data_IF_539688567420
#
_entry.id   IF_539688567420
#
_cell.length_a   1.000
_cell.length_b   1.000
_cell.length_c   1.000
_cell.angle_alpha   90.00
_cell.angle_beta   90.00
_cell.angle_gamma   90.00
#
_symmetry.space_group_name_H-M   'P 1'
#
loop_
_entity.id
_entity.type
_entity.pdbx_description
1 polymer ?
#
# COMPACT_ATOMS: atom_id res chain seq x y z
N UNK A 1 47.65 7.16 7.95
CA UNK A 1 46.80 7.04 6.59
C UNK A 1 45.36 7.09 6.89
N UNK A 2 44.92 5.97 7.06
CA UNK A 2 43.30 5.96 6.88
C UNK A 2 42.43 7.05 7.90
N UNK A 3 43.26 7.03 8.94
CA UNK A 3 42.45 8.00 10.46
C UNK A 3 41.90 9.48 9.10
N UNK A 4 43.44 9.94 8.73
CA UNK A 4 43.31 11.22 7.87
C UNK A 4 42.37 11.32 6.90
N UNK A 5 41.88 10.15 6.30
CA UNK A 5 41.12 10.42 5.07
C UNK A 5 39.91 10.46 5.19
N UNK A 6 39.33 9.28 6.68
CA UNK A 6 37.77 9.46 7.18
C UNK A 6 37.29 10.99 8.02
N UNK A 7 38.92 11.55 8.68
CA UNK A 7 38.72 12.81 8.67
C UNK A 7 38.46 13.87 8.02
N UNK A 8 39.16 14.14 6.74
CA UNK A 8 39.20 14.55 5.49
C UNK A 8 36.94 14.41 4.82
N UNK A 9 37.26 13.33 5.25
CA UNK A 9 35.68 12.68 4.25
C UNK A 9 34.62 13.12 5.39
N UNK A 10 34.57 13.47 6.60
CA UNK A 10 33.82 13.94 7.52
C UNK A 10 32.79 14.97 7.63
N UNK A 11 33.34 15.66 6.72
CA UNK A 11 32.63 17.17 5.96
C UNK A 11 31.48 17.01 5.19
N UNK A 12 31.60 15.57 4.67
CA UNK A 12 30.56 14.64 3.63
C UNK A 12 29.63 14.63 4.41
N UNK A 13 29.74 13.60 5.83
CA UNK A 13 28.66 13.37 6.50
C UNK A 13 27.65 14.03 7.27
N UNK A 14 26.30 13.76 6.71
CA UNK A 14 25.26 14.99 7.26
C UNK A 14 24.25 14.18 8.61
N UNK A 15 25.14 12.90 8.37
CA UNK A 15 24.11 11.85 9.50
C UNK A 15 24.28 12.86 11.29
N UNK A 16 23.21 12.50 11.88
CA UNK A 16 23.13 12.80 13.13
C UNK A 16 23.58 11.64 14.28
N UNK A 17 24.17 12.01 15.49
CA UNK A 17 24.31 10.91 15.86
C UNK A 17 23.64 10.12 17.24
N UNK A 18 22.89 9.45 17.30
CA UNK A 18 22.44 8.59 18.12
C UNK A 18 22.45 9.02 19.55
N UNK A 19 23.44 9.42 19.82
CA UNK A 19 23.81 9.39 21.55
C UNK A 19 24.10 8.74 22.19
N UNK A 20 24.66 7.67 21.28
CA UNK A 20 24.72 6.16 22.11
C UNK A 20 25.81 6.04 22.48
N UNK A 21 26.40 5.02 23.48
CA UNK A 21 27.61 5.14 23.70
C UNK A 21 28.61 4.24 23.03
N UNK A 22 28.18 3.38 21.72
CA UNK A 22 28.60 2.52 20.74
C UNK A 22 29.23 4.35 19.75
N UNK A 23 28.13 4.84 19.54
CA UNK A 23 28.66 6.00 18.72
C UNK A 23 29.32 7.20 19.24
N UNK A 24 29.48 7.04 20.28
CA UNK A 24 30.21 7.72 21.20
C UNK A 24 31.94 7.45 21.44
N UNK A 25 32.05 5.98 21.00
CA UNK A 25 33.05 5.50 21.26
C UNK A 25 34.19 5.67 19.75
N UNK A 26 33.28 5.38 18.70
CA UNK A 26 33.03 5.46 17.42
C UNK A 26 33.86 6.85 17.09
N UNK A 27 33.00 7.72 17.63
CA UNK A 27 33.48 9.45 17.40
C UNK A 27 34.77 9.64 17.97
N UNK A 28 34.93 9.06 18.88
CA UNK A 28 36.28 9.19 19.51
C UNK A 28 37.69 8.55 19.04
N UNK A 29 37.11 7.21 18.52
CA UNK A 29 38.19 6.68 18.04
C UNK A 29 38.81 7.13 16.63
N UNK A 30 37.67 8.02 15.72
CA UNK A 30 38.11 8.45 14.24
C UNK A 30 38.29 10.14 14.72
N UNK A 31 38.15 10.56 15.35
CA UNK A 31 38.59 11.96 15.87
C UNK A 31 37.25 13.15 15.33
N UNK A 32 35.94 12.14 15.21
CA UNK A 32 34.82 13.05 14.81
C UNK A 32 33.98 13.82 15.72
N UNK A 33 33.80 15.18 15.36
CA UNK A 33 32.40 16.23 15.66
C UNK A 33 31.23 15.20 16.02
N UNK A 34 30.48 14.99 16.78
CA UNK A 34 29.38 14.89 16.89
C UNK A 34 28.35 15.98 16.71
N UNK A 35 27.23 15.03 15.55
CA UNK A 35 26.60 16.26 15.22
C UNK A 35 25.11 15.48 16.06
N UNK A 36 24.63 16.59 17.14
CA UNK A 36 23.50 16.17 17.94
C UNK A 36 22.15 16.02 17.23
N UNK A 37 21.57 15.22 17.26
CA UNK A 37 20.13 15.69 16.78
C UNK A 37 19.71 16.64 17.53
N UNK A 38 18.87 17.52 16.43
CA UNK A 38 17.70 18.56 16.52
C UNK A 38 16.64 17.78 18.00
N UNK A 39 16.37 18.51 19.04
CA UNK A 39 15.40 18.07 19.75
C UNK A 39 14.07 17.67 19.43
N UNK A 40 13.72 16.21 19.49
CA UNK A 40 12.16 15.80 19.01
C UNK A 40 11.64 17.08 18.93
N UNK A 41 10.54 17.72 17.52
CA UNK A 41 9.61 17.85 17.68
C UNK A 41 8.35 17.28 18.06
N UNK A 42 8.21 18.08 19.36
CA UNK A 42 6.54 17.28 19.80
C UNK A 42 5.65 18.18 19.40
N UNK A 43 5.13 17.47 18.39
CA UNK A 43 3.85 17.58 17.59
C UNK A 43 2.79 16.93 18.29
N UNK A 44 1.53 17.51 19.18
CA UNK A 44 0.37 17.26 19.97
C UNK A 44 -0.13 16.28 18.63
N UNK A 45 -0.27 14.81 19.16
CA UNK A 45 -1.40 14.01 18.32
C UNK A 45 -2.83 13.92 18.45
N UNK A 46 -4.12 14.57 17.77
CA UNK A 46 -4.96 14.00 18.67
C UNK A 46 -5.87 12.84 18.10
N UNK A 47 -6.10 12.02 18.96
CA UNK A 47 -7.24 11.14 18.49
C UNK A 47 -8.68 11.36 17.99
N UNK A 48 -9.05 11.48 16.42
CA UNK A 48 -10.31 12.47 15.89
C UNK A 48 -11.06 10.87 16.12
N UNK A 49 -12.51 11.13 17.09
CA UNK A 49 -13.63 10.22 17.22
C UNK A 49 -14.28 9.81 16.11
N UNK A 50 -15.28 8.89 15.55
CA UNK A 50 -15.74 8.91 14.39
C UNK A 50 -17.20 9.11 14.37
N UNK A 51 -17.86 8.98 13.94
CA UNK A 51 -19.21 9.66 13.93
C UNK A 51 -19.87 8.54 14.74
N UNK A 52 -21.08 9.10 15.22
CA UNK A 52 -21.81 7.87 16.10
C UNK A 52 -22.54 6.75 15.09
N UNK A 53 -22.01 5.60 15.80
CA UNK A 53 -22.32 4.11 14.72
C UNK A 53 -21.46 4.01 14.17
N UNK A 54 -20.34 4.70 14.34
CA UNK A 54 -19.50 3.98 13.46
C UNK A 54 -18.09 3.14 14.53
N UNK A 55 -17.52 1.67 14.33
CA UNK A 55 -16.12 1.18 15.01
C UNK A 55 -15.02 1.56 14.51
N UNK A 56 -14.48 2.34 15.12
CA UNK A 56 -13.03 2.62 14.71
C UNK A 56 -11.94 2.06 15.37
N UNK A 57 -10.98 0.96 13.88
CA UNK A 57 -10.17 0.29 14.28
C UNK A 57 -9.14 0.45 14.08
N UNK A 58 -8.16 0.85 15.21
CA UNK A 58 -6.47 1.65 14.84
C UNK A 58 -5.74 -0.16 14.99
N UNK A 59 -5.19 -0.03 13.98
CA UNK A 59 -4.45 -1.81 13.99
C UNK A 59 -2.95 -1.33 13.40
N UNK A 60 -2.08 -2.36 13.79
CA UNK A 60 -0.15 -2.02 13.89
C UNK A 60 0.03 -3.55 13.78
N UNK A 61 1.06 -2.98 12.36
CA UNK A 61 1.81 -4.82 12.74
C UNK A 61 3.16 -4.97 13.07
N UNK A 62 3.75 -5.68 13.59
CA UNK A 62 5.22 -5.64 14.19
C UNK A 62 6.07 -6.74 13.43
N UNK A 63 7.27 -6.90 13.67
CA UNK A 63 8.10 -7.77 13.39
C UNK A 63 9.57 -7.59 13.85
N UNK A 64 10.22 -8.02 14.68
CA UNK A 64 11.45 -7.71 15.67
C UNK A 64 12.65 -7.36 14.42
N UNK A 65 12.83 -7.70 13.12
CA UNK A 65 13.80 -7.65 12.02
C UNK A 65 12.89 -7.85 10.71
N UNK A 66 13.60 -7.96 9.42
CA UNK A 66 12.68 -7.93 8.36
C UNK A 66 13.58 -9.10 7.15
N UNK A 67 13.45 -10.65 7.66
CA UNK A 67 12.04 -11.08 8.03
C UNK A 67 12.68 -11.62 9.76
N UNK A 68 11.69 -11.82 10.86
CA UNK A 68 12.00 -12.24 12.03
C UNK A 68 10.51 -12.70 12.88
N UNK A 69 10.33 -12.70 13.78
CA UNK A 69 9.05 -13.25 14.55
C UNK A 69 8.54 -11.46 14.92
N UNK A 70 7.16 -12.24 13.79
CA UNK A 70 6.34 -11.36 13.80
C UNK A 70 4.90 -11.60 14.26
N UNK A 71 4.40 -10.44 15.07
CA UNK A 71 2.89 -10.43 15.20
C UNK A 71 2.04 -8.43 14.66
N UNK A 72 0.95 -8.91 14.94
CA UNK A 72 0.59 -7.39 14.96
C UNK A 72 -0.99 -7.64 16.14
N UNK A 73 -1.61 -6.42 15.85
CA UNK A 73 -2.88 -6.11 16.88
C UNK A 73 -3.51 -4.72 16.11
N UNK A 74 -4.93 -5.09 16.92
CA UNK A 74 -5.79 -4.31 16.65
C UNK A 74 -6.70 -3.57 17.81
N UNK A 75 -7.32 -2.50 17.94
CA UNK A 75 -8.27 -1.91 18.67
C UNK A 75 -9.09 -1.67 18.49
N UNK A 76 -10.45 -1.96 19.01
CA UNK A 76 -11.63 -1.13 18.44
C UNK A 76 -12.38 0.03 19.44
N UNK A 77 -12.85 0.72 19.10
CA UNK A 77 -13.72 1.86 19.60
C UNK A 77 -14.75 2.59 19.03
N UNK A 78 -15.96 2.70 19.60
CA UNK A 78 -17.02 3.72 19.55
C UNK A 78 -16.30 4.78 19.60
N UNK A 79 -17.58 6.67 18.86
CA UNK A 79 -17.07 7.57 18.65
C UNK A 79 -16.38 8.27 20.37
N UNK A 80 -17.32 7.72 21.63
CA UNK A 80 -17.10 8.21 22.99
C UNK A 80 -15.30 7.86 23.43
N UNK A 81 -14.67 6.70 22.37
CA UNK A 81 -13.48 6.44 22.83
C UNK A 81 -13.27 4.88 23.93
N UNK A 82 -14.35 5.11 24.41
CA UNK A 82 -14.74 3.52 25.01
C UNK A 82 -14.21 2.78 23.67
N UNK A 83 -13.28 1.68 24.53
CA UNK A 83 -12.82 0.27 23.93
C UNK A 83 -14.18 -0.71 24.10
N UNK A 84 -14.05 -1.38 22.55
CA UNK A 84 -15.15 -2.14 22.59
C UNK A 84 -14.82 -3.85 22.45
N UNK A 85 -12.99 -4.20 21.87
CA UNK A 85 -12.42 -5.08 21.67
C UNK A 85 -10.39 -4.58 21.44
N UNK A 86 -9.63 -5.54 22.08
CA UNK A 86 -8.10 -5.30 21.89
C UNK A 86 -7.82 -7.16 20.85
N UNK A 87 -7.49 -7.15 19.91
CA UNK A 87 -6.56 -7.89 19.40
C UNK A 87 -5.54 -8.43 19.28
N UNK A 88 -4.74 -9.42 19.41
CA UNK A 88 -3.33 -9.42 18.96
C UNK A 88 -3.33 -11.01 18.46
N UNK A 89 -2.09 -11.17 17.93
CA UNK A 89 -1.82 -12.39 17.22
C UNK A 89 -0.27 -12.47 16.78
N UNK A 90 0.43 -13.53 16.97
CA UNK A 90 1.92 -13.79 16.60
C UNK A 90 1.52 -14.83 15.29
N UNK A 91 2.56 -14.51 14.41
CA UNK A 91 2.10 -14.76 12.92
C UNK A 91 3.51 -16.01 12.30
N UNK A 92 4.57 -16.00 13.35
CA UNK A 92 5.81 -16.72 13.45
C UNK A 92 6.52 -16.20 12.19
N UNK A 93 7.54 -16.43 11.35
CA UNK A 93 8.75 -15.85 10.97
C UNK A 93 7.93 -15.39 9.59
N UNK A 94 8.33 -13.34 9.83
CA UNK A 94 7.57 -13.12 8.05
C UNK A 94 8.58 -11.57 8.38
N UNK A 95 7.40 -10.70 7.20
CA UNK A 95 8.49 -9.35 7.18
C UNK A 95 7.38 -8.07 7.72
N UNK A 96 7.55 -6.88 7.64
CA UNK A 96 6.81 -6.11 8.83
C UNK A 96 5.39 -5.74 7.94
N UNK A 97 5.38 -5.69 6.62
CA UNK A 97 4.42 -5.71 5.39
C UNK A 97 3.23 -6.63 5.57
N UNK A 98 4.09 -8.11 5.71
CA UNK A 98 2.52 -9.13 6.17
C UNK A 98 2.13 -8.73 7.29
N UNK A 99 3.00 -8.13 8.34
CA UNK A 99 2.40 -8.04 9.31
C UNK A 99 1.11 -6.90 9.52
N UNK A 100 1.58 -5.93 8.90
CA UNK A 100 0.57 -4.49 8.45
C UNK A 100 -0.76 -5.08 7.58
N UNK A 101 -0.33 -6.10 6.46
CA UNK A 101 -1.54 -6.29 5.29
C UNK A 101 -2.59 -7.21 6.71
N UNK A 102 -1.98 -8.31 7.34
CA UNK A 102 -3.06 -9.16 7.93
C UNK A 102 -3.50 -8.64 9.30
N UNK A 103 -2.87 -6.94 9.83
CA UNK A 103 -3.90 -6.13 11.04
C UNK A 103 -4.77 -6.12 10.43
N UNK A 104 -4.38 -5.38 9.40
CA UNK A 104 -5.85 -5.05 8.75
C UNK A 104 -7.15 -6.14 7.86
N UNK A 105 -6.66 -7.12 7.36
CA UNK A 105 -7.61 -8.12 6.99
C UNK A 105 -8.47 -8.56 8.41
N UNK A 106 -7.54 -9.29 9.41
CA UNK A 106 -7.83 -9.98 10.76
C UNK A 106 -8.75 -9.08 11.51
N UNK A 107 -8.63 -7.27 11.60
CA UNK A 107 -9.37 -6.22 11.98
C UNK A 107 -11.01 -6.52 11.31
N UNK A 108 -10.82 -6.46 9.46
CA UNK A 108 -12.40 -6.53 9.04
C UNK A 108 -13.19 -7.48 8.76
N UNK A 109 -12.18 -8.93 9.24
CA UNK A 109 -12.79 -10.42 9.22
C UNK A 109 -13.46 -10.31 11.23
N UNK A 110 -13.04 -9.84 11.81
CA UNK A 110 -13.69 -9.80 13.22
C UNK A 110 -14.90 -8.90 13.19
N UNK A 111 -14.39 -7.42 12.72
CA UNK A 111 -15.29 -6.90 12.49
C UNK A 111 -16.23 -7.17 11.90
N UNK A 112 -16.92 -8.24 11.50
CA UNK A 112 -17.71 -9.01 10.31
C UNK A 112 -18.07 -9.95 10.79
N UNK A 113 -17.84 -10.49 12.03
CA UNK A 113 -17.90 -11.84 12.74
C UNK A 113 -18.41 -11.29 14.40
N UNK A 114 -18.14 -9.84 14.53
CA UNK A 114 -19.45 -8.76 15.30
C UNK A 114 -20.77 -8.67 14.93
N UNK A 115 -20.76 -8.60 13.23
CA UNK A 115 -21.64 -7.76 12.76
C UNK A 115 -21.52 -6.12 12.82
N UNK A 116 -20.37 -5.43 13.29
CA UNK A 116 -20.19 -3.99 12.78
C UNK A 116 -19.82 -4.05 11.48
N UNK A 117 -21.25 -3.41 10.68
CA UNK A 117 -21.33 -3.03 9.23
C UNK A 117 -20.49 -1.59 9.43
N UNK A 118 -20.23 -0.94 10.10
CA UNK A 118 -20.15 0.62 9.71
C UNK A 118 -18.58 0.53 10.29
N UNK A 119 -17.54 0.44 9.74
CA UNK A 119 -16.30 0.76 10.16
C UNK A 119 -15.23 1.61 10.15
N UNK A 120 -14.26 2.24 10.30
CA UNK A 120 -13.33 3.05 10.08
C UNK A 120 -12.11 2.24 10.30
N UNK A 121 -11.43 1.83 9.49
CA UNK A 121 -9.79 0.85 9.50
C UNK A 121 -9.00 2.32 9.75
N UNK A 122 -7.71 2.68 10.50
CA UNK A 122 -6.73 3.16 10.02
C UNK A 122 -5.35 2.66 10.97
N UNK A 123 -4.33 2.57 10.12
CA UNK A 123 -2.99 1.82 10.05
C UNK A 123 -2.02 2.86 9.74
N UNK A 124 -0.94 2.83 10.02
CA UNK A 124 0.32 3.80 9.69
C UNK A 124 1.08 3.51 8.59
N UNK A 125 1.10 2.22 7.94
CA UNK A 125 1.87 1.98 6.89
C UNK A 125 0.69 1.97 5.42
N UNK A 126 1.22 3.53 5.34
CA UNK A 126 0.83 3.73 3.62
C UNK A 126 1.25 2.76 2.45
N UNK A 127 2.24 2.05 2.50
CA UNK A 127 2.27 0.95 1.58
C UNK A 127 1.39 -0.18 1.45
N UNK A 128 0.76 -0.21 2.30
CA UNK A 128 -0.41 -1.28 2.91
C UNK A 128 -1.50 -0.91 3.51
N UNK A 129 -1.75 0.52 3.55
CA UNK A 129 -3.33 1.45 2.78
C UNK A 129 -3.43 0.98 1.51
N UNK A 130 -2.69 1.71 0.92
CA UNK A 130 -2.34 1.98 -0.58
C UNK A 130 -2.83 0.18 -1.38
N UNK A 131 -2.17 -0.52 -0.25
CA UNK A 131 -2.64 -2.12 -1.15
C UNK A 131 -4.02 -2.32 -1.11
N UNK A 132 -4.82 -2.09 0.41
CA UNK A 132 -6.25 -2.45 -0.09
C UNK A 132 -6.93 -1.24 -0.58
N UNK A 133 -6.43 -0.14 -1.59
CA UNK A 133 -6.95 0.69 -2.38
C UNK A 133 -7.66 -0.13 -3.21
N UNK A 134 -9.18 0.69 -3.71
CA UNK A 134 -9.98 0.15 -4.51
C UNK A 134 -10.20 1.00 -5.65
N UNK A 135 -10.42 0.89 -6.87
CA UNK A 135 -10.73 1.84 -8.03
C UNK A 135 -12.18 1.42 -8.37
N UNK A 136 -12.95 2.27 -8.76
CA UNK A 136 -14.27 2.31 -9.42
C UNK A 136 -14.80 2.74 -10.45
N UNK A 137 -15.09 2.10 -11.56
CA UNK A 137 -15.40 2.88 -12.62
C UNK A 137 -16.79 2.49 -13.31
N UNK A 138 -17.41 3.50 -14.13
CA UNK A 138 -18.67 3.24 -14.25
C UNK A 138 -18.38 3.18 -15.37
N UNK A 139 -19.18 2.86 -16.38
CA UNK A 139 -19.16 2.78 -18.01
C UNK A 139 -20.19 1.59 -18.98
N UNK A 140 -20.99 2.46 -19.78
CA UNK A 140 -22.55 2.18 -20.21
C UNK A 140 -23.53 1.44 -19.28
N UNK A 141 -23.63 2.44 -17.94
CA UNK A 141 -23.99 1.92 -17.10
C UNK A 141 -23.74 0.56 -15.94
N UNK A 142 -22.21 0.16 -16.25
CA UNK A 142 -21.74 -0.83 -15.35
C UNK A 142 -20.83 -0.16 -14.51
N UNK A 143 -20.96 -1.21 -13.15
CA UNK A 143 -19.89 -0.90 -12.28
C UNK A 143 -19.35 -1.76 -12.04
N UNK A 144 -17.85 -1.26 -12.23
CA UNK A 144 -16.53 -2.45 -12.01
C UNK A 144 -15.67 -2.08 -11.20
N UNK A 145 -15.16 -2.97 -9.99
CA UNK A 145 -14.02 -2.20 -8.61
C UNK A 145 -13.15 -2.87 -9.12
N UNK A 146 -11.88 -2.22 -9.22
CA UNK A 146 -10.54 -3.36 -9.23
C UNK A 146 -9.96 -3.27 -7.90
N UNK A 147 -9.60 -4.39 -7.59
CA UNK A 147 -8.77 -4.61 -5.96
C UNK A 147 -7.63 -4.83 -6.38
N UNK A 148 -6.10 -3.80 -5.88
CA UNK A 148 -5.03 -4.21 -6.10
C UNK A 148 -5.01 -5.43 -5.54
N UNK A 149 -4.04 -6.19 -5.85
CA UNK A 149 -3.36 -7.46 -5.53
C UNK A 149 -2.36 -7.18 -4.46
N UNK A 150 -2.69 -8.07 -3.26
CA UNK A 150 -2.23 -8.02 -1.62
C UNK A 150 -1.27 -9.29 -1.82
N UNK A 151 -0.04 -9.20 -1.60
CA UNK A 151 0.76 -10.18 -0.64
C UNK A 151 0.99 -11.27 -2.05
N UNK A 152 1.27 -11.20 -3.33
CA UNK A 152 1.88 -11.59 -4.62
C UNK A 152 0.12 -12.19 -5.01
N UNK A 153 -0.80 -11.80 -4.12
CA UNK A 153 -2.16 -12.11 -5.24
C UNK A 153 -2.89 -11.24 -6.40
N UNK A 154 -2.95 -12.19 -7.25
CA UNK A 154 -3.62 -11.31 -8.44
C UNK A 154 -4.62 -10.08 -8.08
N UNK A 155 -4.55 -9.09 -9.29
CA UNK A 155 -5.54 -8.00 -8.87
C UNK A 155 -6.70 -8.59 -9.16
N UNK A 156 -7.53 -8.49 -8.55
CA UNK A 156 -9.32 -8.93 -8.20
C UNK A 156 -10.19 -7.97 -8.99
N UNK A 157 -11.00 -8.45 -9.85
CA UNK A 157 -11.95 -7.49 -10.80
C UNK A 157 -13.30 -7.84 -10.39
N UNK A 158 -14.41 -6.77 -10.22
CA UNK A 158 -15.64 -7.34 -9.93
C UNK A 158 -17.00 -6.50 -10.56
N UNK A 159 -17.68 -6.90 -11.35
CA UNK A 159 -18.86 -6.43 -12.13
C UNK A 159 -19.98 -6.35 -10.58
N UNK A 160 -20.96 -5.36 -10.41
CA UNK A 160 -21.75 -4.80 -9.58
C UNK A 160 -22.90 -5.33 -10.42
N UNK A 161 -23.64 -6.82 -10.12
CA UNK A 161 -24.93 -6.80 -10.75
C UNK A 161 -25.98 -5.78 -9.38
N UNK A 162 -26.58 -4.67 -10.31
CA UNK A 162 -27.56 -4.14 -10.08
C UNK A 162 -28.88 -4.44 -9.60
N UNK A 163 -29.11 -5.76 -10.39
CA UNK A 163 -31.16 -6.60 -10.12
C UNK A 163 -30.71 -6.95 -8.64
N UNK A 164 -29.20 -7.83 -8.01
CA UNK A 164 -29.34 -8.17 -6.88
C UNK A 164 -28.56 -7.66 -5.69
N UNK A 165 -28.14 -6.36 -5.89
CA UNK A 165 -26.54 -5.65 -5.68
C UNK A 165 -25.39 -6.11 -5.32
N UNK A 166 -25.17 -7.30 -5.82
CA UNK A 166 -24.17 -7.72 -5.28
C UNK A 166 -22.93 -8.07 -6.54
N UNK A 167 -21.90 -7.93 -5.42
CA UNK A 167 -20.39 -7.88 -6.71
C UNK A 167 -20.36 -9.22 -7.26
N UNK A 168 -19.93 -9.42 -8.45
CA UNK A 168 -19.60 -11.23 -8.88
C UNK A 168 -18.38 -10.56 -9.57
N UNK A 169 -17.62 -11.72 -9.39
CA UNK A 169 -16.07 -11.53 -9.80
C UNK A 169 -16.19 -11.76 -11.36
N UNK A 170 -15.22 -10.92 -11.87
CA UNK A 170 -15.12 -11.53 -13.23
C UNK A 170 -13.45 -11.24 -13.34
N UNK A 171 -13.40 -13.12 -14.22
CA UNK A 171 -12.04 -13.33 -14.57
C UNK A 171 -11.43 -12.96 -15.91
N UNK A 172 -12.37 -12.04 -16.80
CA UNK A 172 -11.85 -11.50 -17.94
C UNK A 172 -12.59 -9.83 -18.20
N UNK A 173 -12.36 -9.36 -18.90
CA UNK A 173 -12.72 -8.07 -19.63
C UNK A 173 -12.98 -7.96 -21.28
N UNK A 174 -12.82 -9.28 -21.80
CA UNK A 174 -13.28 -9.41 -23.39
C UNK A 174 -12.49 -8.45 -23.82
N UNK A 175 -13.22 -7.92 -24.77
CA UNK A 175 -12.33 -7.30 -25.98
C UNK A 175 -12.24 -5.79 -25.01
N UNK A 176 -12.53 -5.67 -23.82
CA UNK A 176 -12.46 -4.40 -23.06
C UNK A 176 -10.81 -4.25 -22.56
N UNK A 177 -10.31 -2.66 -22.20
CA UNK A 177 -9.35 -2.63 -21.76
C UNK A 177 -9.73 -1.50 -20.50
N UNK A 178 -8.89 -1.63 -19.47
CA UNK A 178 -9.08 -1.06 -18.32
C UNK A 178 -8.29 0.22 -17.77
N UNK A 179 -8.05 1.19 -17.92
CA UNK A 179 -7.19 2.64 -17.57
C UNK A 179 -7.57 3.28 -16.17
N UNK A 180 -7.08 2.75 -14.75
CA UNK A 180 -6.91 3.56 -13.98
C UNK A 180 -6.04 4.80 -13.34
N UNK A 181 -6.57 5.78 -12.60
CA UNK A 181 -5.52 6.65 -11.95
C UNK A 181 -6.35 7.22 -10.90
N UNK A 182 -6.25 7.56 -10.11
CA UNK A 182 -7.04 8.18 -8.97
C UNK A 182 -7.48 9.67 -9.47
N UNK A 183 -7.30 10.16 -10.20
CA UNK A 183 -8.13 11.00 -11.05
C UNK A 183 -9.42 11.06 -12.14
N UNK A 184 -8.90 10.05 -12.98
CA UNK A 184 -9.58 9.51 -14.14
C UNK A 184 -9.75 7.78 -14.21
N UNK A 185 -10.68 7.15 -13.83
CA UNK A 185 -10.56 5.57 -14.29
C UNK A 185 -11.92 5.67 -15.28
N UNK A 186 -11.22 4.47 -16.75
CA UNK A 186 -12.01 5.06 -17.40
C UNK A 186 -11.81 3.27 -18.12
N UNK A 187 -13.06 2.17 -18.27
CA UNK A 187 -13.32 0.90 -19.14
C UNK A 187 -13.06 1.55 -20.76
N UNK A 188 -13.31 0.86 -21.61
CA UNK A 188 -12.93 1.28 -23.43
C UNK A 188 -12.66 -0.15 -24.06
N UNK A 189 -13.37 -0.05 -24.95
CA UNK A 189 -13.69 -0.90 -26.36
C UNK A 189 -12.12 -0.83 -26.86
N UNK A 190 -11.09 -2.16 -26.98
CA UNK A 190 -10.19 -2.14 -27.19
C UNK A 190 -10.25 -1.89 -28.98
N UNK A 191 -10.99 -1.81 -29.39
CA UNK A 191 -11.31 -1.27 -30.82
C UNK A 191 -10.48 -1.65 -32.56
N UNK A 192 -10.10 -2.88 -32.19
CA UNK A 192 -9.29 -3.78 -33.03
C UNK A 192 -7.96 -3.95 -32.58
N UNK A 193 -7.74 -3.18 -31.79
CA UNK A 193 -6.28 -2.99 -31.53
C UNK A 193 -5.86 -3.93 -31.00
N UNK A 194 -5.04 -5.20 -31.77
CA UNK A 194 -4.83 -6.71 -31.45
C UNK A 194 -3.80 -6.57 -30.17
N UNK A 195 -3.82 -7.35 -29.00
CA UNK A 195 -2.89 -7.77 -28.10
C UNK A 195 -3.39 -6.90 -26.51
N UNK A 196 -4.19 -5.80 -26.86
CA UNK A 196 -4.30 -4.72 -25.62
C UNK A 196 -5.46 -4.98 -25.11
N UNK A 197 -6.78 -5.92 -25.11
CA UNK A 197 -7.50 -6.93 -24.93
C UNK A 197 -7.20 -7.57 -23.40
N UNK A 198 -8.18 -7.35 -22.70
CA UNK A 198 -8.37 -7.97 -20.96
C UNK A 198 -6.95 -7.58 -20.56
N UNK A 199 -6.15 -6.34 -20.18
CA UNK A 199 -5.64 -5.69 -19.62
C UNK A 199 -5.70 -4.55 -18.52
N UNK A 200 -4.87 -3.82 -17.67
CA UNK A 200 -5.46 -2.61 -16.69
C UNK A 200 -4.17 -2.07 -17.30
N UNK A 201 -4.50 -1.16 -16.85
CA UNK A 201 -3.09 0.27 -16.75
C UNK A 201 -3.14 1.10 -16.26
N UNK A 202 -1.75 1.34 -15.20
CA UNK A 202 -1.63 2.21 -14.47
C UNK A 202 -0.84 3.21 -14.62
N UNK A 203 -0.69 4.14 -13.70
CA UNK A 203 0.26 5.54 -13.80
C UNK A 203 1.50 4.93 -12.94
N UNK A 204 1.40 3.93 -13.33
CA UNK A 204 2.81 2.85 -12.86
C UNK A 204 3.90 3.28 -13.76
N UNK A 205 5.47 2.96 -13.17
CA UNK A 205 6.27 2.81 -14.19
C UNK A 205 7.29 2.32 -13.62
N UNK A 206 8.10 1.14 -14.35
CA UNK A 206 9.36 0.71 -13.88
C UNK A 206 10.59 1.41 -15.22
N UNK A 207 11.42 2.15 -14.64
CA UNK A 207 12.25 3.00 -15.25
C UNK A 207 11.46 3.67 -16.08
N UNK A 208 11.46 3.79 -17.56
CA UNK A 208 10.71 4.73 -18.11
C UNK A 208 9.52 3.46 -18.90
N UNK A 209 9.66 2.88 -18.68
CA UNK A 209 8.33 1.61 -19.29
C UNK A 209 7.27 1.75 -18.52
N UNK A 210 5.67 2.10 -18.99
CA UNK A 210 4.26 2.16 -18.27
C UNK A 210 4.49 0.39 -18.11
N UNK A 211 3.76 0.31 -16.60
CA UNK A 211 3.03 -1.03 -16.49
C UNK A 211 2.07 -1.16 -16.39
N UNK A 212 1.09 -2.70 -17.03
CA UNK A 212 0.45 -2.56 -16.71
C UNK A 212 -0.01 -4.08 -16.64
N UNK A 213 -1.35 -4.40 -15.97
CA UNK A 213 -1.60 -5.90 -15.59
C UNK A 213 -2.27 -6.84 -16.49
N UNK A 214 -1.70 -8.07 -16.82
CA UNK A 214 -2.95 -8.88 -17.69
C UNK A 214 -3.97 -10.13 -17.01
N UNK A 215 -4.66 -9.44 -17.22
CA UNK A 215 -5.86 -10.42 -16.55
C UNK A 215 -5.54 -12.35 -17.01
N UNK A 216 -5.33 -12.11 -18.39
CA UNK A 216 -4.93 -13.60 -18.92
C UNK A 216 -3.90 -14.46 -18.55
N UNK A 217 -2.70 -13.26 -17.91
CA UNK A 217 -1.73 -13.93 -17.57
C UNK A 217 -1.52 -14.03 -16.06
N UNK A 218 -2.30 -13.18 -15.40
CA UNK A 218 -2.12 -13.23 -13.62
C UNK A 218 -1.24 -12.08 -13.29
N UNK A 219 -0.38 -11.76 -14.38
CA UNK A 219 1.04 -10.52 -13.87
C UNK A 219 1.29 -9.63 -14.11
N UNK A 220 2.17 -8.49 -13.88
CA UNK A 220 2.14 -7.39 -14.06
C UNK A 220 3.73 -7.52 -15.63
N UNK A 221 3.64 -6.73 -16.10
CA UNK A 221 4.66 -6.83 -17.58
C UNK A 221 4.39 -4.70 -17.48
N UNK A 222 5.83 -5.02 -18.50
CA UNK A 222 6.43 -3.67 -18.87
C UNK A 222 6.10 -3.60 -20.30
N UNK A 223 5.87 -2.41 -20.81
CA UNK A 223 6.18 -1.77 -22.49
C UNK A 223 7.21 -1.91 -22.98
N UNK A 224 7.92 -2.37 -23.31
CA UNK A 224 9.02 -2.24 -24.16
C UNK A 224 10.42 -3.64 -23.53
N UNK A 225 10.16 -3.76 -22.45
CA UNK A 225 10.86 -4.57 -21.97
C UNK A 225 10.21 -6.15 -21.70
N UNK A 226 11.22 -6.84 -21.85
CA UNK A 226 10.47 -8.80 -21.40
C UNK A 226 10.20 -8.66 -19.25
N UNK A 227 10.22 -7.67 -18.91
CA UNK A 227 10.11 -7.61 -17.59
C UNK A 227 8.58 -7.74 -16.92
N UNK A 228 8.54 -8.64 -16.72
CA UNK A 228 7.63 -9.41 -15.98
C UNK A 228 7.42 -9.55 -14.33
N UNK A 229 6.62 -9.11 -13.52
CA UNK A 229 6.06 -9.60 -12.02
C UNK A 229 5.06 -9.40 -11.83
N UNK A 230 5.40 -10.12 -10.00
CA UNK A 230 4.11 -10.86 -9.41
C UNK A 230 3.24 -9.85 -8.66
N UNK A 231 4.48 -8.78 -8.42
CA UNK A 231 4.26 -8.20 -7.12
C UNK A 231 4.52 -6.68 -7.70
N UNK A 232 4.02 -5.14 -8.02
CA UNK A 232 3.97 -3.99 -8.42
C UNK A 232 5.46 -2.64 -7.17
N UNK A 233 5.42 -3.55 -5.64
CA UNK A 233 6.25 -2.78 -5.06
C UNK A 233 8.12 -2.21 -5.87
N UNK A 234 8.01 -2.88 -7.09
CA UNK A 234 9.08 -2.01 -7.09
C UNK A 234 8.81 -0.88 -8.27
N UNK A 235 7.55 -0.57 -8.88
CA UNK A 235 7.22 0.64 -9.58
C UNK A 235 7.17 1.89 -8.93
N UNK A 236 7.60 3.11 -9.39
CA UNK A 236 6.95 3.97 -9.14
C UNK A 236 5.78 4.74 -9.85
N UNK A 237 4.73 5.03 -8.63
CA UNK A 237 3.26 5.64 -9.37
C UNK A 237 3.37 7.28 -9.39
N UNK A 238 3.09 7.59 -10.13
CA UNK A 238 2.67 9.00 -10.47
C UNK A 238 1.14 9.13 -9.90
N UNK A 239 1.02 10.08 -8.73
CA UNK A 239 -0.17 10.76 -8.39
C UNK A 239 -1.23 11.70 -9.01
N UNK A 240 -0.92 12.37 -9.76
CA UNK A 240 -1.15 13.58 -10.34
C UNK A 240 -1.14 13.17 -12.10
N UNK A 241 -1.77 12.28 -12.34
CA UNK A 241 -1.84 11.47 -13.90
C UNK A 241 -3.29 11.34 -14.41
N UNK A 242 -3.57 11.43 -15.23
CA UNK A 242 -5.02 11.41 -15.90
C UNK A 242 -4.25 10.82 -17.34
N UNK A 243 -5.68 10.02 -17.35
CA UNK A 243 -5.55 9.04 -18.60
C UNK A 243 -7.05 9.91 -19.83
N UNK A 244 -6.92 10.37 -20.57
CA UNK A 244 -7.52 11.10 -21.38
C UNK A 244 -8.00 10.26 -22.75
N UNK A 245 -9.25 10.10 -22.97
CA UNK A 245 -9.73 9.64 -24.62
C UNK A 245 -9.91 10.70 -25.57
N UNK A 246 -8.85 10.62 -26.55
CA UNK A 246 -9.08 11.60 -28.02
C UNK A 246 -10.31 11.15 -28.65
N UNK A 247 -11.48 12.28 -28.53
CA UNK A 247 -12.30 12.34 -29.53
C UNK A 247 -11.72 12.56 -31.28
N UNK A 248 -12.10 11.75 -31.62
CA UNK A 248 -11.58 11.30 -33.18
C UNK A 248 -13.01 11.28 -34.05
#
# INVERSE_FOLDING_TARGET
MIRREIRAAAILITGHSLNSIADLQILKTWDLNAILPRAPRIQPCWWMPPRNGIVKINCDGSSLDNPRTTGFGATYRIASGDFLLVIWREIGVNNNYMAECLAILESVEVAIQRNWRDIWVESNSAVTIMAFGSFVVEFNNEIVSVFGGLMGKPIWVFKLDRSVMKWVKLETLGDHVLFLSHTTSILVLAAGLKGIENRIYFPRFHGKDNAYYSLSTGSYHCFGSKYSCEEWLTTSENWNCTWFQSNN
#
